data_IF_678750990967
#
_entry.id   IF_678750990967
#
_cell.length_a   1.000
_cell.length_b   1.000
_cell.length_c   1.000
_cell.angle_alpha   90.00
_cell.angle_beta   90.00
_cell.angle_gamma   90.00
#
_symmetry.space_group_name_H-M   'P 1'
#
loop_
_entity.id
_entity.type
_entity.pdbx_description
1 polymer ?
#
# COMPACT_ATOMS: atom_id res chain seq x y z
N UNK A 1 -4.59 -0.60 -10.38
CA UNK A 1 -3.88 0.52 -9.25
C UNK A 1 -2.21 0.23 -9.29
N UNK A 2 -1.49 1.80 -9.84
CA UNK A 2 -0.47 0.84 -10.22
C UNK A 2 0.34 1.32 -8.70
N UNK A 3 1.77 0.88 -8.69
CA UNK A 3 2.23 0.75 -7.03
C UNK A 3 2.66 2.01 -6.33
N UNK A 4 2.65 3.11 -7.02
CA UNK A 4 2.93 4.43 -6.94
C UNK A 4 1.63 5.19 -6.06
N UNK A 5 0.71 4.77 -6.70
CA UNK A 5 -0.98 4.87 -5.95
C UNK A 5 -1.09 4.06 -4.82
N UNK A 6 -0.08 3.10 -4.62
CA UNK A 6 -0.46 1.70 -3.86
C UNK A 6 0.48 2.57 -2.37
N UNK A 7 1.31 3.08 -2.55
CA UNK A 7 2.79 3.85 -1.69
C UNK A 7 2.48 4.94 -1.33
N UNK A 8 1.49 5.91 -2.31
CA UNK A 8 0.68 6.89 -1.57
C UNK A 8 -0.14 6.65 -0.52
N UNK A 9 -1.05 5.82 -0.27
CA UNK A 9 -1.86 5.58 0.06
C UNK A 9 -0.78 4.63 1.98
N UNK A 10 0.08 3.90 1.80
CA UNK A 10 0.80 3.46 2.49
C UNK A 10 1.36 4.75 3.61
N UNK A 11 1.56 5.86 2.77
CA UNK A 11 1.98 7.15 3.07
C UNK A 11 1.39 7.77 4.11
N UNK A 12 -0.04 8.00 3.72
CA UNK A 12 -0.98 8.64 3.82
C UNK A 12 -1.17 8.12 5.11
N UNK A 13 -1.56 6.83 5.46
CA UNK A 13 -2.28 5.93 6.90
C UNK A 13 -0.99 6.27 7.87
N UNK A 14 -0.26 6.07 7.12
CA UNK A 14 0.82 5.89 8.25
C UNK A 14 1.43 7.48 8.69
N UNK A 15 1.20 8.49 7.86
CA UNK A 15 1.20 9.53 8.30
C UNK A 15 2.50 9.75 8.23
N UNK A 16 3.39 9.19 7.01
CA UNK A 16 4.91 9.87 6.53
C UNK A 16 4.91 10.57 5.62
N UNK A 17 6.37 11.53 5.86
CA UNK A 17 6.30 12.95 4.85
C UNK A 17 7.54 12.51 3.85
N UNK A 18 6.82 11.64 3.31
CA UNK A 18 7.91 11.17 2.05
C UNK A 18 7.36 11.60 0.72
N UNK A 19 8.81 11.89 -0.07
CA UNK A 19 8.63 12.95 -1.54
C UNK A 19 8.20 11.85 -1.83
N UNK A 20 7.25 11.30 -3.05
CA UNK A 20 6.88 10.34 -3.84
C UNK A 20 6.20 10.83 -4.97
N UNK A 21 6.83 10.32 -6.63
CA UNK A 21 6.70 10.98 -8.20
C UNK A 21 7.05 9.82 -8.68
N UNK A 22 6.01 9.98 -9.77
CA UNK A 22 5.92 9.52 -10.81
C UNK A 22 7.71 8.72 -11.34
N UNK A 23 8.52 7.82 -11.87
CA UNK A 23 9.12 8.08 -12.34
C UNK A 23 10.62 7.73 -10.91
N UNK A 24 9.70 7.73 -9.87
CA UNK A 24 10.98 7.06 -8.70
C UNK A 24 11.60 5.58 -9.11
N UNK A 25 12.68 5.74 -8.75
CA UNK A 25 13.50 4.16 -8.44
C UNK A 25 13.52 3.32 -7.62
N UNK A 26 13.20 2.18 -7.62
CA UNK A 26 13.02 0.91 -7.05
C UNK A 26 13.66 0.80 -5.70
N UNK A 27 14.54 1.40 -5.77
CA UNK A 27 15.74 1.41 -4.41
C UNK A 27 15.19 2.49 -3.45
N UNK A 28 14.31 3.51 -4.05
CA UNK A 28 13.91 4.27 -2.72
C UNK A 28 12.26 3.37 -2.51
N UNK A 29 11.31 2.84 -3.15
CA UNK A 29 10.50 2.20 -2.76
C UNK A 29 10.65 1.20 -1.72
N UNK A 30 12.05 0.31 -2.00
CA UNK A 30 12.59 -0.55 -0.57
C UNK A 30 12.85 -0.29 0.58
N UNK A 31 13.84 1.33 0.34
CA UNK A 31 13.66 2.35 1.41
C UNK A 31 12.48 2.62 2.04
N UNK A 32 11.52 3.03 1.91
CA UNK A 32 10.23 3.11 2.54
C UNK A 32 9.62 2.04 2.82
N UNK A 33 9.49 0.96 2.80
CA UNK A 33 9.00 -0.48 2.78
C UNK A 33 9.88 -1.12 3.86
N UNK A 34 11.49 -0.81 4.09
CA UNK A 34 12.31 -1.21 5.21
C UNK A 34 12.42 -0.13 6.73
N UNK A 35 10.99 0.83 6.48
CA UNK A 35 10.35 1.92 7.62
C UNK A 35 9.26 0.79 8.44
N UNK A 36 9.96 1.10 9.58
CA UNK A 36 9.11 -0.59 10.03
C UNK A 36 7.35 -0.24 9.88
N UNK A 37 6.99 0.56 10.20
CA UNK A 37 6.19 1.17 9.75
C UNK A 37 5.08 0.45 8.47
N UNK A 38 5.95 0.54 7.21
CA UNK A 38 5.28 0.20 6.24
C UNK A 38 5.90 -1.03 5.45
N UNK A 39 6.61 -1.47 6.35
CA UNK A 39 7.08 -3.37 6.11
C UNK A 39 5.81 -4.47 5.71
N UNK A 40 4.98 -3.66 7.08
CA UNK A 40 3.56 -4.85 7.12
C UNK A 40 2.85 -4.50 5.49
N UNK A 41 2.73 -3.60 4.82
CA UNK A 41 2.41 -3.41 3.32
C UNK A 41 3.15 -4.50 2.55
N UNK A 42 4.35 -4.93 2.30
CA UNK A 42 4.69 -5.13 1.43
C UNK A 42 4.72 -6.50 0.49
N UNK A 43 3.76 -7.63 0.88
CA UNK A 43 3.30 -8.33 -0.41
C UNK A 43 1.90 -7.43 -0.95
N UNK A 44 1.50 -6.50 -0.13
CA UNK A 44 0.06 -6.30 -0.57
C UNK A 44 0.45 -5.45 -1.79
N UNK A 45 1.50 -4.15 -1.74
CA UNK A 45 2.71 -3.57 -2.48
C UNK A 45 2.72 -4.13 -3.51
N UNK A 46 3.63 -5.39 -3.60
CA UNK A 46 4.42 -6.42 -4.71
C UNK A 46 2.90 -7.55 -4.84
N UNK A 47 2.85 -8.30 -4.50
CA UNK A 47 1.45 -9.28 -5.03
C UNK A 47 -0.22 -8.79 -4.99
N UNK A 48 -0.01 -7.92 -4.29
CA UNK A 48 -1.95 -7.25 -4.25
C UNK A 48 -2.58 -7.94 -3.72
N UNK A 49 -2.06 -9.40 -2.60
CA UNK A 49 -2.55 -9.92 -1.83
C UNK A 49 -2.20 -9.08 -0.35
N UNK A 50 -2.72 -9.48 0.44
CA UNK A 50 -2.54 -9.92 2.33
C UNK A 50 -2.19 -11.46 2.27
N UNK A 51 -1.69 -11.41 3.54
CA UNK A 51 -1.35 -12.26 4.35
C UNK A 51 -1.77 -11.97 5.34
N UNK A 52 -2.75 -12.36 6.21
CA UNK A 52 -2.50 -11.37 7.91
C UNK A 52 -1.90 -12.36 8.99
N UNK A 53 -2.10 -13.46 8.28
CA UNK A 53 -1.25 -14.45 9.36
C UNK A 53 0.31 -14.24 9.76
N UNK A 54 1.13 -13.45 8.51
CA UNK A 54 2.15 -13.43 9.16
C UNK A 54 2.36 -11.41 9.48
N UNK A 55 0.95 -10.76 9.52
CA UNK A 55 1.16 -9.53 9.82
C UNK A 55 1.35 -8.67 8.65
N UNK A 56 1.08 -9.31 7.19
CA UNK A 56 1.33 -8.43 6.23
C UNK A 56 -0.19 -7.93 5.97
N UNK A 57 -0.53 -6.70 5.69
CA UNK A 57 -2.07 -6.08 5.50
C UNK A 57 -1.87 -5.24 4.87
N UNK A 58 -3.46 -4.75 3.46
CA UNK A 58 -4.02 -3.75 2.96
C UNK A 58 -3.71 -2.31 3.90
N UNK A 59 -3.78 -1.12 3.99
CA UNK A 59 -3.30 0.56 4.24
C UNK A 59 -5.26 0.30 4.43
N UNK A 60 -5.75 1.03 5.11
CA UNK A 60 -7.10 0.98 5.20
C UNK A 60 -7.89 2.04 3.89
N UNK A 61 -6.69 2.46 3.68
CA UNK A 61 -7.61 3.55 2.30
C UNK A 61 -7.62 2.51 1.30
N UNK A 62 -6.90 1.66 0.91
CA UNK A 62 -7.36 0.75 0.17
C UNK A 62 -8.22 0.11 -0.10
N UNK A 63 -9.10 -0.06 1.25
CA UNK A 63 -10.40 -0.95 1.45
C UNK A 63 -11.09 0.17 0.55
N UNK A 64 -11.32 1.45 0.46
CA UNK A 64 -11.98 2.56 -0.16
C UNK A 64 -12.06 2.65 -1.39
N UNK A 65 -11.59 1.91 -1.94
CA UNK A 65 -11.57 1.96 -3.37
C UNK A 65 -12.42 0.73 -3.76
N UNK A 66 -13.85 1.26 -3.70
CA UNK A 66 -14.95 0.70 -4.47
C UNK A 66 -15.18 -0.82 -4.55
N UNK A 67 -15.73 -0.88 -3.52
CA UNK A 67 -16.23 -2.01 -3.10
C UNK A 67 -17.81 -1.61 -3.59
N UNK A 68 -17.98 -1.69 -5.06
CA UNK A 68 -19.30 -1.78 -5.65
C UNK A 68 -19.76 -3.42 -5.20
N UNK A 69 -20.37 -3.32 -3.18
CA UNK A 69 -21.51 -4.37 -3.63
C UNK A 69 -22.73 -3.80 -4.36
N UNK A 70 -22.32 -4.61 -5.80
CA UNK A 70 -23.96 -4.48 -6.32
C UNK A 70 -24.66 -5.67 -5.79
N UNK A 71 -25.37 -5.18 -4.71
CA UNK A 71 -26.75 -5.58 -4.53
C UNK A 71 -27.90 -6.04 -5.00
N UNK A 72 -27.67 -6.94 -6.53
CA UNK A 72 -28.31 -7.38 -6.67
C UNK A 72 -29.58 -8.42 -6.09
N UNK A 73 -30.68 -7.52 -6.04
CA UNK A 73 -32.06 -8.11 -5.23
C UNK A 73 -32.79 -8.07 -6.82
#
# INVERSE_FOLDING_TARGET
MNIYEKLKQIIEVESLNFDIYQGMNWLKVEGILQYRKCEKYSAWLVTGKIIPEAGQISPAIAHSGRMTTTLLF
#
